data_IF_739274855565
#
_entry.id   IF_739274855565
#
_cell.length_a   1.000
_cell.length_b   1.000
_cell.length_c   1.000
_cell.angle_alpha   90.00
_cell.angle_beta   90.00
_cell.angle_gamma   90.00
#
_symmetry.space_group_name_H-M   'P 1'
#
loop_
_entity.id
_entity.type
_entity.pdbx_description
1 polymer ?
#
# COMPACT_ATOMS: atom_id res chain seq x y z
N UNK A 1 5.71 -5.32 -10.71
CA UNK A 1 4.59 -5.05 -10.26
C UNK A 1 3.40 -6.20 -10.73
N UNK A 2 2.39 -6.95 -9.90
CA UNK A 2 1.88 -8.24 -10.54
C UNK A 2 0.20 -7.01 -9.80
N UNK A 3 -0.64 -7.24 -11.31
CA UNK A 3 -2.24 -6.94 -11.28
C UNK A 3 -2.82 -8.35 -11.11
N UNK A 4 -3.79 -8.09 -10.02
CA UNK A 4 -4.41 -9.19 -9.88
C UNK A 4 -5.75 -9.33 -10.49
N UNK A 5 -6.61 -7.77 -10.20
CA UNK A 5 -7.67 -7.87 -10.57
C UNK A 5 -8.03 -6.22 -11.31
N UNK A 6 -8.08 -6.07 -11.84
CA UNK A 6 -8.83 -4.44 -12.64
C UNK A 6 -10.48 -4.83 -12.34
N UNK A 7 -11.56 -3.54 -11.83
CA UNK A 7 -12.49 -3.37 -11.97
C UNK A 7 -12.74 -2.20 -12.23
N UNK A 8 -12.59 -1.51 -13.43
CA UNK A 8 -13.19 0.13 -13.60
C UNK A 8 -13.99 0.42 -14.21
N UNK A 9 -14.85 1.19 -13.60
CA UNK A 9 -16.14 1.35 -14.90
C UNK A 9 -15.52 2.61 -15.87
N UNK A 10 -16.00 2.13 -17.11
CA UNK A 10 -15.85 3.43 -18.24
C UNK A 10 -16.60 4.01 -18.49
N UNK A 11 -17.83 4.05 -17.52
CA UNK A 11 -18.73 5.81 -17.78
C UNK A 11 -18.42 6.57 -16.85
N UNK A 12 -17.96 6.47 -15.12
CA UNK A 12 -17.27 6.88 -14.56
C UNK A 12 -15.98 6.99 -13.69
N UNK A 13 -15.19 6.27 -14.63
CA UNK A 13 -13.57 6.20 -14.29
C UNK A 13 -13.84 5.44 -12.21
N UNK A 14 -14.95 5.30 -11.84
CA UNK A 14 -14.80 5.17 -10.56
C UNK A 14 -14.76 3.46 -10.93
N UNK A 15 -13.88 2.70 -9.41
CA UNK A 15 -13.37 1.45 -9.69
C UNK A 15 -12.15 1.18 -8.57
N UNK A 16 -11.89 -0.35 -8.76
CA UNK A 16 -11.05 -1.26 -7.41
C UNK A 16 -9.92 -1.68 -8.40
N UNK A 17 -8.61 -1.66 -8.03
CA UNK A 17 -7.55 -2.70 -8.36
C UNK A 17 -7.05 -3.44 -7.65
N UNK A 18 -7.00 -4.61 -7.49
CA UNK A 18 -6.09 -5.23 -6.66
C UNK A 18 -4.90 -5.78 -7.30
N UNK A 19 -3.91 -5.24 -6.70
CA UNK A 19 -2.40 -5.48 -6.97
C UNK A 19 -1.38 -5.93 -5.83
N UNK A 20 -0.07 -6.73 -6.53
CA UNK A 20 1.14 -7.00 -5.54
C UNK A 20 2.24 -6.44 -5.56
N UNK A 21 2.68 -5.57 -4.80
CA UNK A 21 4.34 -4.94 -5.04
C UNK A 21 5.22 -6.58 -5.13
N UNK A 22 5.83 -6.67 -5.99
CA UNK A 22 7.03 -7.82 -6.25
C UNK A 22 8.25 -7.10 -5.82
N UNK A 23 8.69 -6.25 -6.59
CA UNK A 23 9.98 -5.72 -5.99
C UNK A 23 9.78 -4.45 -5.43
N UNK A 24 10.95 -3.89 -4.60
CA UNK A 24 11.31 -2.39 -4.20
C UNK A 24 11.17 -1.14 -4.95
N UNK A 25 11.21 -1.25 -6.54
CA UNK A 25 10.49 -0.16 -7.54
C UNK A 25 9.12 -0.48 -7.78
N UNK A 26 8.21 -1.56 -6.89
CA UNK A 26 6.86 -1.17 -7.22
C UNK A 26 6.53 -1.10 -6.47
N UNK A 27 7.24 -0.59 -4.92
CA UNK A 27 6.90 0.62 -3.69
C UNK A 27 6.77 1.57 -3.89
N UNK A 28 7.65 2.20 -4.92
CA UNK A 28 7.58 3.58 -5.51
C UNK A 28 6.42 3.56 -6.22
N UNK A 29 6.42 3.00 -7.42
CA UNK A 29 5.26 2.99 -8.00
C UNK A 29 3.76 2.99 -7.21
N UNK A 30 3.55 2.11 -6.04
CA UNK A 30 2.28 2.03 -5.21
C UNK A 30 2.13 3.65 -4.32
N UNK A 31 3.79 4.17 -3.72
CA UNK A 31 3.21 5.36 -3.57
C UNK A 31 2.91 6.35 -4.04
N UNK A 32 3.07 6.52 -5.20
CA UNK A 32 2.70 7.38 -6.60
C UNK A 32 1.24 6.87 -7.02
N UNK A 33 1.01 6.10 -6.81
CA UNK A 33 -0.77 5.67 -7.43
C UNK A 33 -1.38 6.03 -6.27
N UNK A 34 -1.28 5.65 -4.77
CA UNK A 34 -2.07 5.74 -3.89
C UNK A 34 -2.18 8.04 -3.65
N UNK A 35 -3.13 8.32 -3.71
CA UNK A 35 -3.54 9.45 -3.07
C UNK A 35 -4.53 9.30 -1.38
N UNK A 36 -4.75 10.89 -1.15
CA UNK A 36 -5.35 11.01 -0.01
C UNK A 36 -6.75 10.81 -0.47
N UNK A 37 -7.97 9.76 0.50
CA UNK A 37 -9.15 10.28 0.08
C UNK A 37 -9.09 9.23 -0.64
N UNK A 38 -8.34 8.11 -0.71
CA UNK A 38 -8.89 6.77 -1.80
C UNK A 38 -8.83 6.11 -0.60
N UNK A 39 -9.16 4.65 -1.10
CA UNK A 39 -9.49 3.62 -0.11
C UNK A 39 -8.85 2.39 -0.27
N UNK A 40 -8.01 2.12 0.58
CA UNK A 40 -7.25 1.05 0.80
C UNK A 40 -7.77 -0.28 1.33
N UNK A 41 -7.71 -1.33 0.82
CA UNK A 41 -8.20 -2.43 1.44
C UNK A 41 -7.10 -3.12 1.76
N UNK A 42 -6.40 -4.30 2.76
CA UNK A 42 -5.18 -4.73 2.74
C UNK A 42 -5.71 -5.66 3.89
N UNK A 43 -5.20 -7.01 3.77
CA UNK A 43 -5.02 -8.30 5.21
C UNK A 43 -4.32 -7.29 6.21
N UNK A 44 -4.37 -7.16 7.18
CA UNK A 44 -3.26 -6.98 8.55
C UNK A 44 -3.15 -7.68 9.45
N UNK A 45 -2.21 -8.10 10.01
CA UNK A 45 -1.93 -9.00 11.31
C UNK A 45 -2.13 -8.13 12.70
N UNK A 46 -3.25 -7.88 13.75
CA UNK A 46 -2.86 -7.50 14.61
C UNK A 46 -3.18 -8.09 16.22
N UNK A 47 -2.56 -7.80 17.37
CA UNK A 47 -2.72 -8.24 18.02
C UNK A 47 -3.74 -7.55 19.14
N UNK A 48 -4.91 -8.33 19.12
CA UNK A 48 -6.23 -7.85 19.20
C UNK A 48 -5.83 -8.00 21.03
N UNK A 49 -6.06 -7.62 21.89
CA UNK A 49 -6.39 -7.84 23.41
C UNK A 49 -7.94 -7.26 23.62
N UNK A 50 -8.42 -8.61 24.64
CA UNK A 50 -9.48 -8.84 25.37
C UNK A 50 -9.43 -8.91 26.66
N UNK A 51 -9.94 -7.88 27.63
CA UNK A 51 -10.26 -8.40 28.67
C UNK A 51 -11.62 -8.84 29.39
N UNK A 52 -10.75 -9.73 29.98
CA UNK A 52 -12.13 -10.64 30.71
C UNK A 52 -12.83 -9.92 31.64
N UNK A 53 -13.68 -10.27 32.18
CA UNK A 53 -14.96 -9.42 33.04
C UNK A 53 -14.33 -10.11 34.32
N UNK A 54 -13.10 -11.11 34.72
CA UNK A 54 -12.67 -11.28 35.89
C UNK A 54 -10.98 -10.72 35.55
N UNK A 55 -10.82 -9.37 35.15
CA UNK A 55 -9.68 -8.93 35.11
C UNK A 55 -8.09 -9.50 34.57
N UNK A 56 -8.40 -10.86 33.51
CA UNK A 56 -7.63 -11.42 33.06
C UNK A 56 -7.10 -10.72 31.61
N UNK A 57 -6.10 -9.99 31.28
CA UNK A 57 -6.23 -9.73 29.83
C UNK A 57 -5.82 -10.84 28.55
N UNK A 58 -6.35 -11.18 27.72
CA UNK A 58 -5.83 -12.50 26.89
C UNK A 58 -5.58 -11.45 25.87
N UNK A 59 -4.43 -11.98 24.75
CA UNK A 59 -3.93 -10.94 23.71
C UNK A 59 -3.90 -12.41 22.32
N UNK A 60 -4.39 -11.49 21.35
CA UNK A 60 -4.25 -12.80 20.13
C UNK A 60 -4.18 -12.01 19.19
N UNK A 61 -3.33 -12.46 18.25
CA UNK A 61 -3.11 -11.93 16.92
C UNK A 61 -4.08 -12.86 16.22
N UNK A 62 -4.89 -11.57 15.64
CA UNK A 62 -5.79 -11.79 14.25
C UNK A 62 -5.67 -11.39 13.22
N UNK A 63 -5.62 -12.07 11.92
CA UNK A 63 -5.46 -12.02 11.08
C UNK A 63 -7.06 -11.11 10.75
N UNK A 64 -7.03 -10.26 10.20
CA UNK A 64 -8.10 -8.95 9.63
C UNK A 64 -8.04 -8.27 8.37
N UNK A 65 -9.00 -8.48 7.49
CA UNK A 65 -8.99 -7.08 6.38
C UNK A 65 -9.64 -5.80 7.01
N UNK A 66 -9.22 -4.85 6.07
CA UNK A 66 -9.17 -3.43 6.64
C UNK A 66 -9.74 -2.51 5.41
N UNK A 67 -10.29 -1.93 5.41
CA UNK A 67 -10.62 -0.98 4.36
C UNK A 67 -10.33 0.46 5.32
N UNK A 68 -9.37 1.17 4.79
CA UNK A 68 -8.75 2.57 5.25
C UNK A 68 -9.25 3.22 4.34
N UNK A 69 -10.14 4.89 4.30
CA UNK A 69 -9.64 6.02 3.66
C UNK A 69 -8.48 6.61 4.32
N UNK A 70 -7.42 6.89 2.87
CA UNK A 70 -5.85 7.32 3.30
C UNK A 70 -6.22 8.65 3.93
N UNK A 71 -5.53 9.08 4.81
CA UNK A 71 -5.05 10.45 5.10
C UNK A 71 -3.79 10.81 4.79
N UNK A 72 -2.68 10.02 5.62
CA UNK A 72 -1.43 9.88 5.18
C UNK A 72 -0.67 8.87 4.75
N UNK A 73 0.41 8.96 4.19
CA UNK A 73 1.22 8.25 3.67
C UNK A 73 2.69 8.69 3.81
N UNK A 74 3.15 7.46 4.25
CA UNK A 74 4.54 7.62 4.73
C UNK A 74 5.51 6.73 3.52
N UNK A 75 6.58 6.55 3.14
CA UNK A 75 7.66 5.84 2.50
C UNK A 75 8.47 5.62 3.45
N UNK A 76 8.98 4.43 3.65
CA UNK A 76 10.65 3.75 4.37
C UNK A 76 11.55 3.42 3.35
N UNK A 77 12.00 4.00 2.16
CA UNK A 77 12.97 3.53 1.45
C UNK A 77 13.89 2.61 1.96
N UNK A 78 14.62 2.38 3.07
CA UNK A 78 15.43 1.58 4.02
C UNK A 78 14.57 0.32 4.35
N UNK A 79 13.43 0.43 4.39
CA UNK A 79 12.47 -0.66 4.45
C UNK A 79 11.89 -1.34 3.09
N UNK A 80 11.96 -0.42 2.40
CA UNK A 80 10.54 -0.78 0.98
C UNK A 80 9.56 -0.62 1.64
N UNK A 81 9.19 0.12 2.64
CA UNK A 81 7.54 -0.18 3.25
C UNK A 81 7.09 1.08 3.06
N UNK A 82 5.24 0.87 3.01
CA UNK A 82 4.61 1.60 2.85
C UNK A 82 3.96 2.01 4.33
N UNK A 83 4.07 2.69 4.91
CA UNK A 83 2.93 3.09 6.05
C UNK A 83 1.95 3.95 5.94
N UNK A 84 0.59 3.51 6.12
CA UNK A 84 -0.75 4.48 5.21
C UNK A 84 -1.51 4.47 6.66
N UNK A 85 -1.54 5.83 6.73
CA UNK A 85 -2.57 5.79 8.23
C UNK A 85 -3.65 6.77 7.46
N UNK A 86 -4.83 6.15 7.79
CA UNK A 86 -6.19 6.47 7.46
C UNK A 86 -7.25 6.08 8.32
N UNK A 87 -8.26 6.36 8.21
CA UNK A 87 -9.61 5.94 8.91
C UNK A 87 -10.47 4.84 8.62
N UNK A 88 -10.43 3.52 9.28
CA UNK A 88 -11.83 2.34 8.98
C UNK A 88 -12.95 3.03 8.30
N UNK A 89 -13.51 2.71 7.10
CA UNK A 89 -14.68 2.79 6.31
C UNK A 89 -15.28 1.78 6.22
N UNK A 90 -14.99 0.50 6.48
CA UNK A 90 -15.94 -0.87 6.98
C UNK A 90 -16.29 -1.30 8.20
N UNK A 91 -17.31 -1.67 8.69
CA UNK A 91 -17.78 -2.54 9.38
C UNK A 91 -16.40 -3.57 10.15
N UNK A 92 -15.57 -4.01 10.83
CA UNK A 92 -14.89 -5.17 11.11
C UNK A 92 -15.33 -6.06 12.59
N UNK A 93 -15.46 -6.86 12.93
CA UNK A 93 -15.25 -7.45 14.25
C UNK A 93 -14.61 -7.40 15.21
N UNK A 94 -13.25 -6.23 14.74
CA UNK A 94 -11.99 -6.26 15.79
C UNK A 94 -12.30 -4.43 15.94
N UNK A 95 -12.45 -3.81 15.21
CA UNK A 95 -12.37 -2.71 14.30
C UNK A 95 -13.39 -1.50 14.26
N UNK A 96 -13.49 -0.57 15.31
CA UNK A 96 -14.89 0.02 14.90
C UNK A 96 -14.70 1.22 13.42
N UNK A 97 -15.25 1.12 12.95
CA UNK A 97 -15.62 2.23 11.63
C UNK A 97 -15.37 3.45 12.44
N UNK A 98 -14.87 4.59 11.58
CA UNK A 98 -14.13 5.46 12.20
C UNK A 98 -13.18 5.26 13.09
N UNK A 99 -12.14 4.65 13.16
CA UNK A 99 -11.35 4.44 13.74
C UNK A 99 -10.26 4.78 13.29
N UNK A 100 -9.38 5.91 13.59
CA UNK A 100 -8.09 5.59 13.00
C UNK A 100 -6.92 4.80 13.02
N UNK A 101 -6.56 4.42 12.11
CA UNK A 101 -5.64 3.29 12.16
C UNK A 101 -4.52 3.57 10.87
N UNK A 102 -3.27 2.26 11.52
CA UNK A 102 -2.09 2.38 10.66
C UNK A 102 -1.61 1.47 10.46
N UNK A 103 -1.81 0.76 9.02
CA UNK A 103 -1.35 -0.12 7.96
C UNK A 103 0.28 -0.18 7.18
N UNK A 104 0.90 -1.33 7.38
CA UNK A 104 1.89 -1.06 6.45
C UNK A 104 1.62 -2.16 5.53
N UNK A 105 2.19 -1.82 4.11
CA UNK A 105 1.60 -2.09 2.93
C UNK A 105 3.39 -2.72 2.83
N UNK A 106 3.83 -4.00 2.37
CA UNK A 106 4.87 -4.86 2.24
C UNK A 106 5.19 -5.46 0.81
N UNK A 107 6.06 -5.69 0.42
CA UNK A 107 6.22 -6.69 -0.60
C UNK A 107 5.33 -7.82 -0.55
N UNK A 108 4.94 -8.33 -1.96
CA UNK A 108 4.10 -9.63 -1.75
C UNK A 108 2.97 -9.79 -1.04
N UNK A 109 2.53 -8.72 -0.46
CA UNK A 109 0.89 -8.41 0.43
C UNK A 109 0.42 -8.32 -1.24
N UNK A 110 -1.06 -8.43 -1.08
CA UNK A 110 -1.56 -7.98 -1.58
C UNK A 110 -2.97 -7.07 -1.16
N UNK A 111 -3.62 -6.10 -2.11
CA UNK A 111 -4.01 -4.62 -1.66
C UNK A 111 -5.08 -4.69 -2.48
N UNK A 112 -5.82 -4.10 -2.24
CA UNK A 112 -7.11 -3.23 -3.34
C UNK A 112 -7.09 -2.04 -3.22
N UNK A 113 -6.84 -1.10 -4.14
CA UNK A 113 -6.97 0.41 -4.72
C UNK A 113 -8.60 0.36 -4.94
N UNK A 114 -9.24 0.99 -4.08
CA UNK A 114 -10.30 2.17 -4.52
C UNK A 114 -10.45 3.49 -4.82
N UNK A 115 -10.31 4.06 -6.33
CA UNK A 115 -10.39 5.55 -6.27
C UNK A 115 -12.03 5.96 -7.04
N UNK A 116 -12.30 7.39 -6.32
CA UNK A 116 -13.22 7.34 -7.12
C UNK A 116 -13.12 8.09 -8.76
N UNK A 117 -11.85 8.16 -9.41
CA UNK A 117 -11.54 8.34 -10.61
C UNK A 117 -10.44 7.53 -10.89
N UNK A 118 -10.35 6.88 -11.89
CA UNK A 118 -9.03 6.24 -12.44
C UNK A 118 -8.87 7.16 -14.04
N UNK A 119 -7.87 7.76 -13.43
CA UNK A 119 -7.20 8.59 -14.53
C UNK A 119 -6.62 8.42 -15.75
N UNK A 120 -6.55 8.80 -16.48
CA UNK A 120 -5.04 8.07 -17.89
C UNK A 120 -4.06 7.93 -17.26
N UNK A 121 -3.04 8.62 -16.44
CA UNK A 121 -1.92 8.63 -15.52
C UNK A 121 -1.99 7.46 -14.64
N UNK A 122 -2.97 7.46 -13.82
CA UNK A 122 -3.19 6.11 -12.94
C UNK A 122 -3.15 4.98 -13.71
N UNK A 123 -3.81 4.92 -14.72
CA UNK A 123 -3.87 3.64 -15.33
C UNK A 123 -2.36 2.98 -16.39
N UNK A 124 -1.60 4.09 -16.88
CA UNK A 124 -0.88 3.56 -17.71
C UNK A 124 0.49 3.61 -16.51
N UNK A 125 0.18 4.34 -15.55
CA UNK A 125 1.07 3.92 -14.34
C UNK A 125 1.22 2.44 -13.70
N UNK A 126 -0.45 1.89 -13.55
CA UNK A 126 -0.30 0.77 -13.36
C UNK A 126 0.45 -0.39 -14.97
N UNK A 127 0.18 -0.36 -15.97
CA UNK A 127 0.40 -0.76 -16.81
C UNK A 127 2.18 -0.60 -17.33
N UNK A 128 2.86 0.39 -16.65
CA UNK A 128 4.16 0.71 -16.93
C UNK A 128 4.79 -0.40 -15.60
N UNK A 129 3.86 -0.54 -14.42
CA UNK A 129 4.62 -1.10 -13.53
C UNK A 129 4.27 -2.78 -13.32
N UNK A 130 3.61 -2.94 -14.11
CA UNK A 130 3.17 -4.34 -14.14
C UNK A 130 3.69 -5.01 -15.80
N UNK A 131 4.45 -4.14 -16.36
CA UNK A 131 5.54 -4.56 -17.45
C UNK A 131 6.58 -4.50 -17.41
N UNK A 132 6.75 -5.95 -17.01
CA UNK A 132 8.48 -6.80 -16.51
C UNK A 132 9.89 -6.68 -17.57
N UNK A 133 9.46 -5.90 -18.47
CA UNK A 133 10.34 -5.47 -20.08
C UNK A 133 11.23 -4.12 -19.32
N UNK A 134 10.49 -3.51 -18.73
CA UNK A 134 11.32 -1.55 -18.49
C UNK A 134 11.98 -2.30 -17.40
N UNK A 135 11.89 -2.74 -16.43
CA UNK A 135 13.00 -2.73 -15.09
C UNK A 135 14.33 -3.34 -15.49
N UNK A 136 15.19 -3.17 -16.57
CA UNK A 136 16.47 -3.62 -16.55
C UNK A 136 16.90 -2.08 -15.81
N UNK A 137 17.61 -2.61 -14.52
CA UNK A 137 18.54 -1.79 -14.08
C UNK A 137 19.77 -1.06 -14.31
N UNK A 138 19.60 0.46 -14.23
CA UNK A 138 20.49 1.22 -14.84
C UNK A 138 21.74 1.76 -13.64
N UNK A 139 22.72 0.68 -13.66
CA UNK A 139 23.83 1.06 -12.50
C UNK A 139 24.34 2.29 -12.60
N UNK A 140 24.18 3.34 -11.59
CA UNK A 140 25.13 4.72 -12.04
C UNK A 140 26.30 4.16 -11.05
N UNK A 141 27.63 3.79 -11.47
CA UNK A 141 28.83 4.31 -11.16
C UNK A 141 29.35 6.06 -11.00
N UNK A 142 29.36 5.96 -9.34
CA UNK A 142 29.67 7.67 -9.08
C UNK A 142 31.38 7.10 -9.18
N UNK A 143 31.70 7.72 -10.19
CA UNK A 143 33.24 8.32 -10.29
C UNK A 143 33.79 9.80 -9.69
N UNK A 144 34.65 9.53 -8.46
CA UNK A 144 35.09 10.30 -8.24
C UNK A 144 36.82 10.70 -9.11
N UNK A 145 37.03 12.12 -9.37
CA UNK A 145 38.11 12.17 -10.07
C UNK A 145 39.32 11.82 -8.81
N UNK A 146 40.41 11.50 -8.66
CA UNK A 146 41.47 11.82 -7.88
C UNK A 146 41.71 13.12 -7.53
N UNK A 147 42.15 13.29 -6.10
CA UNK A 147 42.60 14.75 -5.59
C UNK A 147 44.35 14.91 -6.20
N UNK A 148 44.44 15.42 -7.28
CA UNK A 148 45.82 15.42 -7.01
C UNK A 148 46.17 16.33 -6.25
N UNK A 149 48.01 15.98 -5.74
CA UNK A 149 48.22 16.53 -4.68
C UNK A 149 48.98 17.81 -4.91
N UNK A 150 49.01 18.77 -4.00
CA UNK A 150 49.96 19.58 -5.03
C UNK A 150 51.43 19.97 -4.65
#
# INVERSE_FOLDING_TARGET
MKLLKKNISEKDGTGSVSLRAEEPEDMWHVFNLIHKGDTLKTTTVRKVVKEGATGSTSSQRMRMSLALEIDKIDFDPAKCLLRIKGVNVEENPHVRMGASHTTDLELNKDFTLKKNCWDLMSIERIETACNVAKQADVAAVRFHPPSTPS
#
